data_IF_558110998041
#
_entry.id   IF_558110998041
#
_cell.length_a   1.000
_cell.length_b   1.000
_cell.length_c   1.000
_cell.angle_alpha   90.00
_cell.angle_beta   90.00
_cell.angle_gamma   90.00
#
_symmetry.space_group_name_H-M   'P 1'
#
loop_
_entity.id
_entity.type
_entity.pdbx_description
1 polymer ?
#
# COMPACT_ATOMS: atom_id res chain seq x y z
N UNK A 1 -69.09 1.59 79.48
CA UNK A 1 -67.74 0.96 79.38
C UNK A 1 -67.29 0.38 80.41
N UNK A 2 -67.03 -0.76 80.67
CA UNK A 2 -66.59 -1.72 81.87
C UNK A 2 -64.80 -1.29 81.37
N UNK A 3 -64.13 -1.62 82.78
CA UNK A 3 -62.73 -1.36 82.90
C UNK A 3 -62.24 -2.16 81.64
N UNK A 4 -61.85 -3.18 81.84
CA UNK A 4 -61.73 -3.97 80.40
C UNK A 4 -62.16 -3.93 79.36
N UNK A 5 -63.13 -3.43 78.76
CA UNK A 5 -63.13 -2.38 77.46
C UNK A 5 -62.47 -1.27 76.88
N UNK A 6 -61.94 -0.38 78.07
CA UNK A 6 -60.95 0.46 77.90
C UNK A 6 -59.67 0.32 77.73
N UNK A 7 -59.39 -1.26 78.30
CA UNK A 7 -57.98 -1.35 78.46
C UNK A 7 -57.58 -2.12 76.86
N UNK A 8 -59.33 -2.95 76.75
CA UNK A 8 -58.80 -3.47 75.36
C UNK A 8 -59.08 -2.81 73.91
N UNK A 9 -59.47 -1.43 74.42
CA UNK A 9 -59.58 -0.36 73.06
C UNK A 9 -58.16 0.28 73.26
N UNK A 10 -57.15 0.37 73.89
CA UNK A 10 -56.35 0.96 74.53
C UNK A 10 -55.44 0.08 73.27
N UNK A 11 -55.37 -1.24 73.31
CA UNK A 11 -54.50 -2.01 73.00
C UNK A 11 -54.62 -2.35 71.61
N UNK A 12 -55.87 -2.06 71.10
CA UNK A 12 -56.21 -2.12 69.58
C UNK A 12 -55.57 -0.77 69.08
N UNK A 13 -55.92 0.28 69.60
CA UNK A 13 -55.34 1.62 68.70
C UNK A 13 -54.14 1.70 68.91
N UNK A 14 -53.23 0.92 69.85
CA UNK A 14 -51.80 0.91 70.21
C UNK A 14 -51.14 0.04 68.90
N UNK A 15 -51.78 -0.97 68.76
CA UNK A 15 -51.88 -1.97 67.73
C UNK A 15 -51.59 -1.63 66.06
N UNK A 16 -53.01 -0.54 66.24
CA UNK A 16 -53.38 0.09 64.76
C UNK A 16 -52.29 1.20 64.82
N UNK A 17 -51.79 1.45 65.90
CA UNK A 17 -50.57 3.20 65.41
C UNK A 17 -49.26 2.13 65.20
N UNK A 18 -48.80 1.27 65.91
CA UNK A 18 -47.63 0.69 64.96
C UNK A 18 -47.31 0.09 64.03
N UNK A 19 -49.01 -0.46 63.37
CA UNK A 19 -48.93 -1.05 62.24
C UNK A 19 -49.01 0.28 60.95
N UNK A 20 -49.77 1.49 61.26
CA UNK A 20 -49.51 2.74 61.01
C UNK A 20 -47.85 3.03 60.57
N UNK A 21 -47.26 3.18 61.53
CA UNK A 21 -45.94 2.94 61.86
C UNK A 21 -44.64 2.35 60.84
N UNK A 22 -44.83 0.85 61.14
CA UNK A 22 -44.68 -0.13 60.09
C UNK A 22 -44.92 0.18 59.15
N UNK A 23 -46.12 0.20 58.26
CA UNK A 23 -46.61 0.74 56.94
C UNK A 23 -46.03 1.85 56.21
N UNK A 24 -45.58 2.90 57.17
CA UNK A 24 -44.89 4.36 56.60
C UNK A 24 -43.66 4.28 56.52
N UNK A 25 -43.00 3.25 57.65
CA UNK A 25 -41.62 3.06 56.95
C UNK A 25 -41.57 2.19 56.03
N UNK A 26 -41.88 1.36 55.93
CA UNK A 26 -41.85 0.41 54.47
C UNK A 26 -42.09 1.57 53.23
N UNK A 27 -43.01 1.73 53.25
CA UNK A 27 -43.31 2.78 51.66
C UNK A 27 -42.31 3.51 51.84
N UNK A 28 -41.83 4.48 52.73
CA UNK A 28 -40.84 5.76 52.46
C UNK A 28 -39.19 4.65 51.92
N UNK A 29 -39.12 4.09 52.99
CA UNK A 29 -37.99 2.62 51.71
C UNK A 29 -37.77 2.68 50.76
N UNK A 30 -39.18 1.52 50.45
CA UNK A 30 -39.65 1.59 48.70
C UNK A 30 -39.39 2.50 47.88
N UNK A 31 -39.72 3.96 48.56
CA UNK A 31 -39.80 5.19 47.48
C UNK A 31 -37.95 5.79 47.34
N UNK A 32 -37.20 5.33 48.75
CA UNK A 32 -35.95 5.42 48.43
C UNK A 32 -34.94 4.71 47.95
N UNK A 33 -35.49 3.08 47.90
CA UNK A 33 -34.75 1.96 46.84
C UNK A 33 -34.82 2.05 45.51
N UNK A 34 -36.54 2.62 44.79
CA UNK A 34 -36.94 3.12 43.31
C UNK A 34 -36.05 4.52 43.39
N UNK A 35 -36.35 5.38 43.97
CA UNK A 35 -35.34 6.69 43.51
C UNK A 35 -33.65 6.12 43.75
N UNK A 36 -33.27 5.30 44.21
CA UNK A 36 -31.63 5.07 44.18
C UNK A 36 -31.54 4.35 42.62
N UNK A 37 -32.65 3.09 42.66
CA UNK A 37 -32.19 2.40 41.53
C UNK A 37 -32.80 3.30 40.14
N UNK A 38 -33.56 4.49 39.90
CA UNK A 38 -34.18 5.34 39.35
C UNK A 38 -32.45 5.93 38.33
N UNK A 39 -31.75 6.36 39.48
CA UNK A 39 -30.52 7.32 39.53
C UNK A 39 -29.65 6.60 39.26
N UNK A 40 -29.41 5.19 39.12
CA UNK A 40 -28.03 4.17 38.78
C UNK A 40 -28.29 3.91 37.03
N UNK A 41 -29.79 3.84 37.23
CA UNK A 41 -30.58 3.70 35.41
C UNK A 41 -30.21 4.84 34.53
N UNK A 42 -30.07 5.92 35.32
CA UNK A 42 -29.91 7.01 34.25
C UNK A 42 -28.53 7.12 34.01
N UNK A 43 -27.68 6.59 35.20
CA UNK A 43 -26.27 7.04 34.81
C UNK A 43 -25.56 6.07 34.30
N UNK A 44 -26.27 4.65 34.22
CA UNK A 44 -25.69 3.97 33.25
C UNK A 44 -26.01 4.39 31.68
N UNK A 45 -27.43 4.37 31.68
CA UNK A 45 -28.14 4.60 30.63
C UNK A 45 -27.11 5.82 29.80
N UNK A 46 -26.65 6.70 30.54
CA UNK A 46 -25.65 8.11 29.84
C UNK A 46 -24.42 7.40 29.15
N UNK A 47 -23.86 6.44 30.83
CA UNK A 47 -22.49 6.01 30.43
C UNK A 47 -22.45 5.20 28.80
N UNK A 48 -23.52 4.26 28.60
CA UNK A 48 -23.59 3.42 27.53
C UNK A 48 -23.65 4.30 26.35
N UNK A 49 -24.87 5.23 26.57
CA UNK A 49 -24.68 6.43 25.01
C UNK A 49 -23.56 7.05 24.71
N UNK A 50 -22.80 7.61 26.06
CA UNK A 50 -21.58 8.17 25.59
C UNK A 50 -20.58 7.20 25.30
N UNK A 51 -21.09 6.15 25.41
CA UNK A 51 -19.50 5.48 24.80
C UNK A 51 -19.85 4.78 23.43
N UNK A 52 -21.37 4.86 23.44
CA UNK A 52 -21.24 4.22 21.94
C UNK A 52 -21.25 5.33 21.16
N UNK A 53 -21.75 6.60 21.23
CA UNK A 53 -21.38 7.55 21.15
C UNK A 53 -19.34 8.04 20.08
N UNK A 54 -18.84 7.64 21.04
CA UNK A 54 -16.87 7.40 20.81
C UNK A 54 -16.83 6.41 20.05
N UNK A 55 -17.39 5.16 20.56
CA UNK A 55 -17.08 4.25 19.50
C UNK A 55 -17.71 4.62 17.84
N UNK A 56 -19.06 5.29 17.62
CA UNK A 56 -19.72 5.32 16.46
C UNK A 56 -18.56 6.50 15.51
N UNK A 57 -18.01 7.75 16.11
CA UNK A 57 -17.10 8.12 15.99
C UNK A 57 -15.66 8.02 15.59
N UNK A 58 -14.53 7.18 16.40
CA UNK A 58 -13.82 6.05 16.16
C UNK A 58 -14.04 5.49 14.65
N UNK A 59 -15.30 4.37 15.18
CA UNK A 59 -15.18 3.92 13.55
C UNK A 59 -15.71 4.74 11.85
N UNK A 60 -16.49 5.92 12.09
CA UNK A 60 -16.18 6.34 11.15
C UNK A 60 -15.24 7.17 10.85
N UNK A 61 -14.02 7.63 11.58
CA UNK A 61 -12.89 8.69 11.40
C UNK A 61 -11.49 7.75 10.76
N UNK A 62 -11.82 6.28 11.47
CA UNK A 62 -11.12 4.93 11.25
C UNK A 62 -11.66 4.59 9.77
N UNK A 63 -12.69 4.30 9.73
CA UNK A 63 -13.09 4.25 8.14
C UNK A 63 -12.66 5.39 6.58
N UNK A 64 -13.02 6.43 6.99
CA UNK A 64 -12.32 7.65 6.67
C UNK A 64 -10.84 7.71 5.95
N UNK A 65 -10.23 7.35 7.21
CA UNK A 65 -8.86 7.38 7.36
C UNK A 65 -8.22 6.40 6.09
N UNK A 66 -8.76 5.10 6.26
CA UNK A 66 -9.01 3.71 5.50
C UNK A 66 -9.34 3.81 3.92
N UNK A 67 -10.60 4.53 3.89
CA UNK A 67 -10.43 5.58 2.50
C UNK A 67 -9.52 5.86 1.43
N UNK A 68 -9.35 6.78 2.58
CA UNK A 68 -8.09 7.86 1.83
C UNK A 68 -6.79 7.37 1.46
N UNK A 69 -6.41 5.95 2.29
CA UNK A 69 -5.26 5.56 1.99
C UNK A 69 -5.73 4.31 1.08
N UNK A 70 -6.35 3.91 0.82
CA UNK A 70 -6.50 2.83 -0.30
C UNK A 70 -6.97 3.47 -1.29
N UNK A 71 -7.12 5.09 -1.70
CA UNK A 71 -7.12 5.77 -2.94
C UNK A 71 -6.18 6.40 -3.31
N UNK A 72 -5.13 6.80 -2.25
CA UNK A 72 -3.79 6.84 -2.52
C UNK A 72 -3.02 5.49 -3.26
N UNK A 73 -3.09 4.78 -2.27
CA UNK A 73 -2.53 3.43 -2.90
C UNK A 73 -2.71 2.83 -4.31
N UNK A 74 -3.84 3.46 -4.61
CA UNK A 74 -4.29 3.28 -5.97
C UNK A 74 -4.26 3.93 -7.00
N UNK A 75 -4.21 5.21 -6.62
CA UNK A 75 -3.20 5.89 -7.56
C UNK A 75 -1.73 6.42 -7.69
N UNK A 76 -1.14 5.47 -6.91
CA UNK A 76 0.26 5.32 -6.70
C UNK A 76 0.60 3.93 -7.82
N UNK A 77 -0.32 3.05 -7.41
CA UNK A 77 -0.18 1.63 -8.39
C UNK A 77 -0.35 2.09 -9.64
N UNK A 78 -1.36 2.64 -9.73
CA UNK A 78 -1.53 3.26 -11.06
C UNK A 78 -0.24 4.10 -11.66
N UNK A 79 -0.09 4.99 -11.20
CA UNK A 79 1.22 6.05 -11.62
C UNK A 79 2.49 4.70 -11.76
N UNK A 80 2.89 3.67 -11.20
CA UNK A 80 3.80 2.85 -11.36
C UNK A 80 3.68 2.01 -12.53
N UNK A 81 2.46 1.65 -12.91
CA UNK A 81 1.81 0.85 -14.02
C UNK A 81 1.75 1.96 -15.05
N UNK A 82 1.76 3.05 -15.15
CA UNK A 82 1.97 4.12 -16.71
C UNK A 82 3.52 4.15 -16.84
N UNK A 83 4.31 4.27 -16.00
CA UNK A 83 5.61 4.79 -16.07
C UNK A 83 6.25 2.80 -16.47
N UNK A 84 5.96 2.07 -15.84
CA UNK A 84 6.31 0.73 -16.35
C UNK A 84 5.51 0.51 -17.90
N UNK A 85 4.68 0.99 -18.35
CA UNK A 85 4.50 0.88 -19.41
C UNK A 85 4.91 1.96 -20.55
N UNK A 86 5.38 3.55 -19.83
CA UNK A 86 6.13 4.13 -20.70
C UNK A 86 7.57 3.47 -21.30
N UNK A 87 8.26 2.86 -19.85
CA UNK A 87 9.61 2.50 -20.34
C UNK A 87 9.70 1.20 -21.10
N UNK A 88 8.76 0.09 -20.96
CA UNK A 88 8.79 -0.91 -21.62
C UNK A 88 8.29 -0.58 -23.77
N UNK A 89 7.40 0.68 -23.21
CA UNK A 89 7.44 1.48 -25.17
C UNK A 89 8.47 2.13 -25.72
N UNK A 90 9.81 2.16 -24.67
CA UNK A 90 10.95 2.74 -25.08
C UNK A 90 11.81 1.66 -25.87
N UNK A 91 12.19 0.58 -25.36
CA UNK A 91 12.88 -0.67 -25.38
C UNK A 91 11.96 -1.08 -26.41
N UNK A 92 10.40 -0.91 -26.80
CA UNK A 92 9.87 -1.05 -28.32
C UNK A 92 10.31 -0.45 -29.13
N UNK A 93 10.32 0.52 -29.32
CA UNK A 93 10.59 1.62 -30.02
C UNK A 93 11.97 1.61 -30.12
N UNK A 94 13.04 1.32 -29.67
CA UNK A 94 14.49 0.75 -30.04
C UNK A 94 14.89 -0.01 -30.53
N UNK A 95 14.02 -1.10 -30.43
CA UNK A 95 14.18 -2.80 -31.30
C UNK A 95 13.80 -2.16 -32.17
N UNK A 96 12.77 -1.28 -32.81
CA UNK A 96 11.97 -1.04 -34.00
C UNK A 96 12.92 0.05 -35.11
N UNK A 97 14.08 0.79 -34.81
CA UNK A 97 14.91 1.27 -35.45
C UNK A 97 15.11 0.90 -36.37
N UNK A 98 15.47 1.10 -37.49
CA UNK A 98 16.17 0.47 -39.31
C UNK A 98 17.32 0.54 -38.42
N UNK A 99 17.96 -0.88 -39.66
CA UNK A 99 19.30 -1.23 -38.96
C UNK A 99 20.19 -0.73 -39.02
N UNK A 100 20.47 0.42 -39.57
CA UNK A 100 21.55 1.47 -39.41
C UNK A 100 21.55 2.42 -38.66
N UNK A 101 20.43 2.83 -37.99
CA UNK A 101 20.18 4.00 -36.82
C UNK A 101 20.49 3.29 -35.33
N UNK A 102 19.79 1.71 -35.50
CA UNK A 102 19.92 0.95 -34.22
C UNK A 102 21.40 0.43 -34.07
N UNK A 103 22.36 -0.08 -34.79
CA UNK A 103 23.45 -0.75 -34.83
C UNK A 103 24.49 0.66 -34.84
N UNK A 104 24.08 1.85 -34.87
CA UNK A 104 24.75 3.50 -35.17
C UNK A 104 24.84 3.27 -33.49
N UNK A 105 23.92 3.43 -32.74
CA UNK A 105 23.32 3.82 -31.75
C UNK A 105 24.12 2.81 -30.46
N UNK A 106 24.25 0.71 -30.87
CA UNK A 106 24.75 0.33 -30.14
C UNK A 106 26.26 0.12 -30.34
N UNK A 107 27.30 1.06 -31.31
CA UNK A 107 28.53 1.16 -31.83
C UNK A 107 28.63 2.12 -30.42
N UNK A 108 27.90 3.18 -30.28
CA UNK A 108 28.09 4.08 -29.35
C UNK A 108 28.27 3.89 -27.90
N UNK A 109 27.42 3.10 -27.43
CA UNK A 109 27.46 1.79 -26.37
C UNK A 109 28.70 1.43 -26.29
N UNK A 110 29.19 0.42 -27.47
CA UNK A 110 30.09 -0.20 -27.25
C UNK A 110 31.27 0.35 -26.69
N UNK A 111 31.61 1.55 -27.82
CA UNK A 111 32.84 2.47 -27.67
C UNK A 111 33.27 2.53 -26.17
N UNK A 112 31.83 2.83 -25.48
CA UNK A 112 31.85 3.15 -23.86
C UNK A 112 32.10 2.31 -23.26
N UNK A 113 31.72 0.92 -23.01
CA UNK A 113 31.93 0.22 -22.69
C UNK A 113 33.26 -0.99 -23.05
N UNK A 114 34.05 -0.58 -24.04
CA UNK A 114 34.61 -1.71 -24.52
C UNK A 114 35.82 -1.25 -24.25
N UNK A 115 37.26 -2.34 -23.56
CA UNK A 115 37.93 -2.66 -23.15
C UNK A 115 38.91 -2.49 -24.04
N UNK A 116 40.44 -2.68 -23.44
CA UNK A 116 41.79 -2.61 -24.51
C UNK A 116 41.86 -4.18 -25.00
N UNK A 117 41.25 -5.64 -24.22
CA UNK A 117 41.03 -6.32 -24.84
C UNK A 117 40.48 -6.87 -25.50
N UNK A 118 41.18 -7.99 -26.35
CA UNK A 118 40.08 -8.95 -27.18
C UNK A 118 38.72 -9.48 -26.61
N UNK A 119 37.36 -8.76 -26.33
CA UNK A 119 36.45 -9.61 -26.34
C UNK A 119 35.28 -10.13 -27.39
N UNK A 120 34.33 -10.73 -26.85
CA UNK A 120 33.15 -11.69 -27.83
C UNK A 120 31.65 -10.45 -27.14
N UNK A 121 31.36 -10.48 -28.14
CA UNK A 121 30.22 -9.58 -28.27
C UNK A 121 29.48 -11.09 -28.50
N UNK A 122 27.73 -10.88 -27.76
CA UNK A 122 26.76 -11.50 -28.05
C UNK A 122 25.97 -11.15 -28.32
N UNK A 123 24.95 -11.03 -29.23
CA UNK A 123 23.64 -10.42 -29.71
C UNK A 123 22.42 -11.38 -29.43
N UNK A 124 21.32 -11.14 -29.31
CA UNK A 124 19.94 -11.27 -29.45
C UNK A 124 19.57 -12.50 -30.69
N UNK A 125 19.01 -13.37 -30.66
CA UNK A 125 18.77 -13.80 -32.09
C UNK A 125 18.53 -13.14 -33.09
N UNK A 126 17.13 -12.18 -32.62
CA UNK A 126 16.50 -10.94 -33.60
C UNK A 126 17.92 -10.30 -34.00
N UNK A 127 18.49 -9.89 -33.76
CA UNK A 127 19.69 -8.63 -33.62
C UNK A 127 20.73 -9.61 -34.77
N UNK A 128 20.72 -10.70 -34.62
CA UNK A 128 21.80 -11.32 -35.55
C UNK A 128 21.21 -11.75 -37.05
N UNK A 129 19.93 -11.25 -37.43
CA UNK A 129 19.20 -11.68 -38.30
C UNK A 129 19.40 -10.10 -39.30
N UNK A 130 19.56 -9.25 -38.54
CA UNK A 130 19.56 -7.89 -39.34
C UNK A 130 21.00 -7.62 -39.78
N UNK A 131 20.62 -6.66 -41.08
CA UNK A 131 22.19 -5.93 -41.91
C UNK A 131 23.37 -5.29 -40.88
N UNK A 132 24.01 -5.66 -40.61
CA UNK A 132 25.42 -5.82 -39.46
C UNK A 132 26.75 -5.24 -40.39
N UNK A 133 26.28 -5.36 -42.05
CA UNK A 133 28.01 -4.92 -42.51
C UNK A 133 28.94 -4.26 -41.86
N UNK A 134 27.94 -2.50 -41.77
CA UNK A 134 29.30 -1.71 -41.14
C UNK A 134 29.47 -1.86 -39.76
N UNK A 135 28.63 -2.66 -38.92
CA UNK A 135 29.08 -2.55 -37.92
C UNK A 135 30.11 -3.74 -37.20
N UNK A 136 29.85 -4.89 -37.82
CA UNK A 136 30.76 -5.97 -37.73
C UNK A 136 32.30 -5.20 -37.92
N UNK A 137 32.46 -4.65 -39.18
CA UNK A 137 33.57 -3.64 -38.98
C UNK A 137 34.12 -3.19 -38.42
N UNK A 138 33.02 -2.00 -37.65
CA UNK A 138 33.63 -1.58 -36.86
C UNK A 138 33.91 -1.73 -35.49
N UNK A 139 33.82 -3.50 -34.71
CA UNK A 139 33.81 -4.27 -33.50
C UNK A 139 35.22 -4.70 -33.75
N UNK A 140 35.31 -5.19 -35.18
CA UNK A 140 36.90 -5.68 -35.68
C UNK A 140 37.89 -4.72 -35.11
N UNK A 141 37.31 -3.42 -35.16
CA UNK A 141 38.56 -1.94 -34.92
C UNK A 141 39.24 -1.84 -33.40
N UNK A 142 38.10 -2.94 -32.56
CA UNK A 142 37.87 -2.61 -31.17
C UNK A 142 38.18 -3.73 -30.51
N UNK A 143 39.24 -4.65 -31.98
CA UNK A 143 39.63 -6.39 -30.87
C UNK A 143 37.76 -6.92 -30.21
N UNK A 144 37.31 -6.63 -31.21
CA UNK A 144 35.86 -7.42 -30.90
C UNK A 144 35.05 -8.24 -31.54
N UNK A 145 35.32 -9.47 -31.25
CA UNK A 145 34.84 -10.78 -32.26
C UNK A 145 32.69 -10.81 -31.76
N UNK A 146 32.10 -11.25 -32.68
CA UNK A 146 30.87 -11.08 -32.86
C UNK A 146 30.74 -12.94 -32.79
N UNK A 147 29.96 -13.23 -31.66
CA UNK A 147 29.79 -14.35 -31.31
C UNK A 147 27.91 -14.87 -32.29
N UNK A 148 27.97 -16.47 -33.07
CA UNK A 148 27.54 -16.72 -33.67
C UNK A 148 26.40 -17.18 -32.85
N UNK A 149 26.82 -17.24 -31.56
CA UNK A 149 25.51 -18.11 -30.53
C UNK A 149 24.45 -16.76 -29.93
N UNK A 150 23.10 -16.87 -29.95
CA UNK A 150 22.68 -16.04 -29.56
C UNK A 150 22.29 -16.04 -28.10
N UNK A 151 22.48 -14.84 -27.46
CA UNK A 151 22.36 -14.51 -25.84
C UNK A 151 20.34 -14.56 -25.99
N UNK A 152 19.89 -14.99 -24.78
CA UNK A 152 18.61 -14.54 -24.26
C UNK A 152 18.46 -13.39 -23.76
N UNK A 153 18.46 -12.21 -24.41
CA UNK A 153 18.45 -10.93 -24.79
C UNK A 153 17.48 -10.14 -25.35
N UNK A 154 16.38 -8.85 -25.30
CA UNK A 154 15.72 -8.53 -25.59
C UNK A 154 16.54 -7.04 -25.92
N UNK A 155 17.26 -7.20 -27.26
CA UNK A 155 18.16 -6.20 -27.74
C UNK A 155 19.26 -5.47 -26.66
N UNK A 156 19.67 -4.77 -27.58
CA UNK A 156 21.63 -4.77 -26.76
C UNK A 156 22.62 -5.53 -26.94
N UNK A 157 23.43 -5.47 -26.25
CA UNK A 157 24.58 -6.91 -26.09
C UNK A 157 25.42 -7.22 -25.23
N UNK A 158 25.78 -8.24 -25.10
CA UNK A 158 27.13 -8.67 -23.50
C UNK A 158 28.09 -8.59 -24.46
N UNK A 159 28.66 -8.18 -23.52
CA UNK A 159 30.67 -7.96 -23.70
C UNK A 159 31.39 -9.09 -22.97
N UNK A 160 31.77 -10.11 -23.48
CA UNK A 160 32.76 -10.84 -22.87
C UNK A 160 34.43 -10.98 -22.88
N UNK A 161 35.14 -10.31 -21.68
CA UNK A 161 36.84 -10.34 -21.66
C UNK A 161 37.21 -11.38 -20.90
N UNK A 162 37.77 -12.60 -21.35
CA UNK A 162 37.81 -13.90 -20.14
C UNK A 162 36.73 -13.60 -19.58
N UNK A 163 37.12 -13.49 -17.86
CA UNK A 163 35.77 -13.86 -16.96
C UNK A 163 35.22 -12.26 -16.86
N UNK A 164 35.43 -11.43 -17.31
CA UNK A 164 34.78 -10.25 -16.99
C UNK A 164 33.45 -10.18 -17.96
N UNK A 165 32.14 -9.98 -17.88
CA UNK A 165 31.11 -9.92 -18.63
C UNK A 165 30.44 -8.48 -18.01
N UNK A 166 30.46 -7.72 -19.35
CA UNK A 166 29.41 -6.31 -19.12
C UNK A 166 28.34 -7.09 -19.95
N UNK A 167 27.10 -6.65 -19.35
CA UNK A 167 25.55 -6.46 -19.76
C UNK A 167 25.25 -5.21 -19.79
N UNK A 168 25.07 -5.41 -21.68
CA UNK A 168 24.13 -4.19 -22.07
C UNK A 168 23.37 -4.41 -22.38
N UNK A 169 22.71 -4.91 -22.26
CA UNK A 169 21.13 -5.16 -22.93
C UNK A 169 20.23 -4.17 -22.20
N UNK A 170 19.19 -4.19 -23.29
CA UNK A 170 18.21 -2.51 -22.81
C UNK A 170 18.25 -2.98 -21.88
N UNK A 171 17.09 -3.84 -21.49
CA UNK A 171 16.50 -3.87 -19.99
C UNK A 171 17.32 -3.77 -18.95
N UNK A 172 18.83 -3.97 -18.78
CA UNK A 172 19.79 -3.82 -17.90
C UNK A 172 20.04 -2.91 -17.44
N UNK A 173 20.48 -1.77 -18.76
CA UNK A 173 20.66 -0.38 -19.01
C UNK A 173 19.58 0.71 -18.51
N UNK A 174 18.26 0.01 -18.73
CA UNK A 174 16.92 0.79 -18.69
C UNK A 174 16.57 0.60 -17.22
N UNK A 175 17.15 -0.39 -16.17
CA UNK A 175 17.17 -0.55 -14.84
C UNK A 175 17.83 0.26 -14.00
N UNK A 176 19.41 0.51 -14.61
CA UNK A 176 20.46 1.09 -14.08
C UNK A 176 20.02 2.39 -13.98
N UNK A 177 19.49 2.78 -15.05
CA UNK A 177 18.96 4.25 -15.24
C UNK A 177 17.68 4.67 -15.06
N UNK A 178 16.73 3.89 -14.23
CA UNK A 178 15.48 3.59 -13.91
C UNK A 178 15.00 4.83 -12.80
N UNK A 179 15.86 5.57 -12.35
CA UNK A 179 15.66 6.47 -11.39
C UNK A 179 15.74 7.90 -12.11
N UNK A 180 16.55 7.98 -13.02
CA UNK A 180 16.57 9.41 -13.94
C UNK A 180 15.21 9.48 -14.57
N UNK A 181 15.15 8.11 -15.45
CA UNK A 181 13.70 7.88 -16.48
C UNK A 181 12.64 7.76 -16.04
N UNK A 182 12.64 7.39 -14.50
CA UNK A 182 11.27 7.75 -13.41
C UNK A 182 11.04 8.96 -12.98
N UNK A 183 11.73 9.91 -13.14
CA UNK A 183 12.07 11.33 -12.70
C UNK A 183 11.35 12.52 -14.00
N UNK A 184 11.84 11.56 -14.96
CA UNK A 184 11.83 12.01 -16.18
C UNK A 184 10.61 11.71 -16.82
N UNK A 185 10.13 10.72 -16.60
CA UNK A 185 8.36 10.38 -16.87
C UNK A 185 7.62 10.45 -16.35
N UNK A 186 7.65 11.12 -14.72
CA UNK A 186 6.61 11.62 -13.79
C UNK A 186 6.97 13.07 -14.19
N UNK A 187 7.62 13.76 -14.47
CA UNK A 187 7.49 15.28 -14.71
C UNK A 187 6.89 15.38 -15.98
N UNK A 188 6.93 13.92 -16.66
CA UNK A 188 6.24 14.71 -18.47
C UNK A 188 4.74 14.40 -17.97
N UNK A 189 4.66 13.49 -17.66
CA UNK A 189 3.40 12.64 -17.36
C UNK A 189 2.24 13.36 -16.29
N UNK A 190 2.65 14.18 -15.14
CA UNK A 190 1.93 14.68 -13.73
C UNK A 190 2.70 15.71 -13.36
N UNK A 191 3.92 16.17 -14.01
CA UNK A 191 4.36 17.29 -13.77
C UNK A 191 3.96 18.93 -14.30
#
# INVERSE_FOLDING_TARGET
MTSSEKILAAIISEAEGNAEEIIAAAEKKAEEIISERAEEAQSQAQEITASAEKKAELIKSTGESSAQLILRDAALSKKRELIEKALNSVIVSINNYDDKTYFDRLLRLVKKNAMSESGVMLLSAHDLSRDMDGFVKSLKELSITLSDTPADINGGFILKYGDIIINCELSAVMREKRDEITDAVNTALFG
#
